data_IF_798959409170
#
_entry.id   IF_798959409170
#
_cell.length_a   1.000
_cell.length_b   1.000
_cell.length_c   1.000
_cell.angle_alpha   90.00
_cell.angle_beta   90.00
_cell.angle_gamma   90.00
#
_symmetry.space_group_name_H-M   'P 1'
#
loop_
_entity.id
_entity.type
_entity.pdbx_description
1 polymer ?
#
# COMPACT_ATOMS: atom_id res chain seq x y z
N UNK A 1 4.74 -6.44 -3.88
CA UNK A 1 4.74 -6.51 -2.22
C UNK A 1 3.70 -4.85 -2.22
N UNK A 2 2.94 -4.66 -1.20
CA UNK A 2 2.86 -3.52 -1.06
C UNK A 2 2.96 -3.04 0.64
N UNK A 3 3.42 -1.59 1.09
CA UNK A 3 3.26 -1.11 2.54
C UNK A 3 2.15 -0.84 2.82
N UNK A 4 1.98 -1.16 3.82
CA UNK A 4 0.23 0.02 3.86
C UNK A 4 0.16 0.42 5.25
N UNK A 5 -0.04 2.23 5.13
CA UNK A 5 -0.06 2.58 6.53
C UNK A 5 -1.35 3.13 6.49
N UNK A 6 -2.00 3.78 7.86
CA UNK A 6 -3.18 4.49 7.58
C UNK A 6 -2.84 5.11 8.71
N UNK A 7 -3.46 6.70 8.41
CA UNK A 7 -3.75 8.30 8.96
C UNK A 7 -4.89 8.10 10.08
N UNK A 8 -4.55 8.88 10.96
CA UNK A 8 -5.75 9.16 12.17
C UNK A 8 -6.81 10.01 10.92
N UNK A 9 -8.04 9.51 11.00
CA UNK A 9 -9.51 10.48 10.28
C UNK A 9 -9.25 9.89 8.94
N UNK A 10 -8.68 8.74 8.27
CA UNK A 10 -8.60 7.93 7.30
C UNK A 10 -10.08 7.75 6.68
N UNK A 11 -11.15 7.73 5.56
CA UNK A 11 -11.84 7.15 5.45
C UNK A 11 -12.07 5.73 4.34
N UNK A 12 -13.38 5.52 4.36
CA UNK A 12 -13.77 4.19 3.42
C UNK A 12 -13.58 5.05 2.23
N UNK A 13 -13.97 5.82 1.58
CA UNK A 13 -14.16 6.45 0.71
C UNK A 13 -12.46 6.64 0.04
N UNK A 14 -11.47 6.91 0.70
CA UNK A 14 -10.73 7.34 0.41
C UNK A 14 -9.83 5.63 0.35
N UNK A 15 -9.91 4.51 0.81
CA UNK A 15 -9.70 3.26 0.48
C UNK A 15 -9.97 2.88 -1.00
N UNK A 16 -11.29 3.63 -0.95
CA UNK A 16 -11.55 2.51 -2.18
C UNK A 16 -10.83 3.11 -3.72
N UNK A 17 -11.06 4.65 -3.42
CA UNK A 17 -9.81 5.10 -4.09
C UNK A 17 -8.20 4.95 -4.47
N UNK A 18 -7.66 4.59 -3.57
CA UNK A 18 -6.43 3.68 -3.11
C UNK A 18 -6.46 2.32 -3.96
N UNK A 19 -7.44 1.90 -3.69
CA UNK A 19 -7.63 0.36 -3.99
C UNK A 19 -7.62 -0.31 -5.74
N UNK A 20 -8.93 1.47 -6.51
CA UNK A 20 -8.41 1.17 -7.59
C UNK A 20 -7.18 1.50 -8.09
N UNK A 21 -6.28 2.60 -7.69
CA UNK A 21 -5.30 3.37 -8.07
C UNK A 21 -4.40 1.93 -8.08
N UNK A 22 -4.36 1.16 -6.71
CA UNK A 22 -3.47 0.18 -6.62
C UNK A 22 -3.61 -1.12 -7.71
N UNK A 23 -4.68 -1.49 -8.32
CA UNK A 23 -5.37 -2.13 -9.48
C UNK A 23 -4.67 -1.69 -10.76
N UNK A 24 -4.83 -0.73 -10.76
CA UNK A 24 -4.96 0.02 -12.59
C UNK A 24 -3.31 0.67 -12.57
N UNK A 25 -2.93 0.64 -11.74
CA UNK A 25 -1.11 1.28 -12.02
C UNK A 25 -0.49 0.66 -13.31
N UNK A 26 0.00 0.84 -14.05
CA UNK A 26 0.81 0.36 -15.06
C UNK A 26 2.06 0.56 -14.91
N UNK A 27 2.65 -0.08 -14.28
CA UNK A 27 3.83 -0.42 -13.59
C UNK A 27 4.61 -1.44 -14.06
N UNK A 28 4.23 -2.43 -15.17
CA UNK A 28 4.59 -3.34 -15.79
C UNK A 28 4.75 -3.45 -17.11
N UNK A 29 5.77 -3.89 -17.72
CA UNK A 29 6.44 -3.54 -18.73
C UNK A 29 5.00 -4.60 -20.06
N UNK A 30 5.34 -3.55 -20.70
CA UNK A 30 4.21 -4.54 -22.04
C UNK A 30 5.51 -4.87 -23.21
N UNK A 31 4.90 -5.54 -24.02
CA UNK A 31 6.14 -6.13 -25.48
C UNK A 31 7.01 -5.14 -26.11
N UNK A 32 7.29 -3.87 -25.70
CA UNK A 32 8.11 -3.06 -26.22
C UNK A 32 8.90 -2.24 -24.80
N UNK A 33 8.92 -3.26 -23.66
CA UNK A 33 9.74 -2.70 -22.45
C UNK A 33 9.35 -1.28 -21.79
N UNK A 34 8.08 -0.93 -21.98
CA UNK A 34 7.25 -0.09 -21.16
C UNK A 34 6.59 -0.13 -20.07
N UNK A 35 6.80 0.62 -19.26
CA UNK A 35 5.62 0.24 -18.16
C UNK A 35 4.06 1.23 -18.88
N UNK A 36 3.11 0.07 -18.95
CA UNK A 36 2.40 0.34 -19.58
C UNK A 36 1.09 -0.93 -19.12
N UNK A 37 1.32 -2.28 -18.43
CA UNK A 37 0.23 -2.95 -18.27
C UNK A 37 0.27 -2.84 -16.83
N UNK A 38 -0.99 -2.85 -15.93
CA UNK A 38 -1.36 -3.19 -14.80
C UNK A 38 -1.29 -4.35 -14.12
N UNK A 39 -1.66 -4.27 -12.52
CA UNK A 39 -1.85 -5.86 -12.22
C UNK A 39 -2.30 -6.61 -12.25
N UNK A 40 -3.92 -6.35 -12.76
CA UNK A 40 -4.91 -7.01 -13.13
C UNK A 40 -4.86 -7.35 -15.08
N UNK A 41 -3.64 -6.88 -15.83
CA UNK A 41 -2.83 -7.10 -16.95
C UNK A 41 -2.30 -8.30 -17.09
N UNK A 42 -1.03 -8.43 -15.86
CA UNK A 42 -0.59 -9.45 -15.59
C UNK A 42 -0.86 -10.74 -15.07
N UNK A 43 -2.33 -10.61 -14.55
CA UNK A 43 -2.47 -11.60 -13.56
C UNK A 43 -1.37 -11.48 -12.28
N UNK A 44 -0.86 -10.53 -11.79
CA UNK A 44 -0.31 -10.70 -10.70
C UNK A 44 -0.93 -10.73 -9.29
N UNK A 45 0.00 -11.11 -7.98
CA UNK A 45 -0.76 -11.18 -6.96
C UNK A 45 -0.07 -9.90 -6.21
N UNK A 46 -0.91 -9.56 -4.63
CA UNK A 46 -0.14 -9.00 -3.93
C UNK A 46 0.39 -9.42 -2.91
N UNK A 47 1.39 -9.18 -1.98
CA UNK A 47 1.76 -9.66 -0.70
C UNK A 47 1.14 -8.17 0.12
N UNK A 48 0.18 -8.07 1.07
CA UNK A 48 0.42 -7.01 1.66
C UNK A 48 0.79 -6.96 3.36
N UNK A 49 1.46 -5.76 3.28
CA UNK A 49 1.94 -5.36 4.69
C UNK A 49 1.72 -4.35 5.21
N UNK A 50 1.07 -4.70 6.56
CA UNK A 50 0.70 -3.45 7.39
C UNK A 50 2.01 -2.67 8.06
N UNK A 51 2.14 -1.17 7.36
CA UNK A 51 3.55 -0.38 7.84
C UNK A 51 3.08 0.75 8.76
N UNK A 52 2.90 1.02 9.76
CA UNK A 52 2.85 2.05 10.96
C UNK A 52 3.72 3.31 10.42
N UNK A 53 4.77 3.35 10.24
CA UNK A 53 6.19 3.93 10.27
C UNK A 53 5.60 4.29 8.87
N UNK A 54 5.56 4.14 7.94
CA UNK A 54 5.25 5.46 7.08
C UNK A 54 4.78 6.55 7.26
N UNK A 55 4.03 6.59 8.89
CA UNK A 55 3.32 7.88 8.70
C UNK A 55 4.86 8.69 10.22
N UNK A 56 5.75 8.14 9.95
CA UNK A 56 6.89 8.84 10.78
C UNK A 56 7.08 9.98 10.36
N UNK A 57 7.18 11.30 11.57
CA UNK A 57 7.33 12.34 11.45
C UNK A 57 9.21 12.75 12.15
N UNK A 58 10.16 12.90 11.08
CA UNK A 58 11.38 12.62 11.34
C UNK A 58 12.07 14.46 11.17
N UNK A 59 10.63 15.39 11.37
CA UNK A 59 11.19 16.84 11.19
C UNK A 59 12.38 17.18 12.65
N UNK A 60 12.15 16.50 13.76
CA UNK A 60 12.74 16.96 14.79
C UNK A 60 13.31 15.92 15.09
N UNK A 61 14.52 16.17 15.10
CA UNK A 61 15.76 15.08 16.06
C UNK A 61 15.91 14.13 15.73
N UNK A 62 16.46 12.89 16.27
CA UNK A 62 17.04 11.57 15.54
C UNK A 62 15.59 10.78 15.61
N UNK A 63 14.90 10.87 16.71
CA UNK A 63 13.84 9.77 16.78
C UNK A 63 12.95 9.81 15.94
N UNK A 64 12.25 9.17 15.23
CA UNK A 64 11.03 9.36 14.75
C UNK A 64 9.50 9.53 15.49
N UNK A 65 8.45 10.02 15.60
CA UNK A 65 7.47 10.40 16.07
C UNK A 65 6.56 9.84 15.13
N UNK A 66 5.20 9.35 15.85
CA UNK A 66 4.20 8.38 14.86
C UNK A 66 2.73 9.34 15.34
N UNK A 67 2.34 9.96 15.98
CA UNK A 67 1.25 10.88 16.24
C UNK A 67 0.46 10.67 15.37
N UNK A 68 0.98 10.75 13.73
CA UNK A 68 -0.31 10.80 12.60
C UNK A 68 -0.64 9.44 12.32
N UNK A 69 0.14 7.97 12.56
CA UNK A 69 -0.48 7.47 12.20
C UNK A 69 -1.91 6.47 13.05
N UNK A 70 -2.85 6.15 12.43
CA UNK A 70 -3.68 5.18 12.60
C UNK A 70 -3.53 4.73 14.05
N UNK A 71 -4.54 4.47 15.13
CA UNK A 71 -4.67 3.69 16.78
C UNK A 71 -4.26 2.66 15.93
N UNK A 72 -3.90 1.12 16.78
CA UNK A 72 -3.56 0.39 16.41
C UNK A 72 -4.95 -0.36 16.34
N UNK A 73 -6.10 -0.83 16.86
CA UNK A 73 -7.28 -1.33 17.31
C UNK A 73 -8.03 -1.10 15.65
N UNK A 74 -7.91 0.19 15.49
CA UNK A 74 -8.85 0.70 14.23
C UNK A 74 -7.90 0.77 12.96
N UNK A 75 -6.15 0.67 12.85
CA UNK A 75 -5.54 0.09 11.83
C UNK A 75 -5.40 -0.91 11.01
N UNK A 76 -5.74 -1.82 12.30
CA UNK A 76 -5.90 -3.61 12.04
C UNK A 76 -7.03 -3.98 11.40
N UNK A 77 -8.32 -3.26 11.80
CA UNK A 77 -9.60 -3.45 11.19
C UNK A 77 -9.72 -2.86 9.95
N UNK A 78 -9.13 -1.26 9.71
CA UNK A 78 -8.50 -0.70 8.21
C UNK A 78 -7.82 -2.04 7.00
N UNK A 79 -6.75 -2.42 7.62
CA UNK A 79 -5.86 -3.04 7.12
C UNK A 79 -6.62 -4.75 6.27
N UNK A 80 -6.94 -4.92 7.71
CA UNK A 80 -8.20 -6.32 6.95
C UNK A 80 -8.83 -6.17 5.99
N UNK A 81 -9.80 -5.13 5.97
CA UNK A 81 -10.83 -4.39 5.15
C UNK A 81 -10.12 -4.22 3.86
N UNK A 82 -8.78 -4.09 3.63
CA UNK A 82 -8.01 -3.26 2.76
C UNK A 82 -7.88 -4.74 1.53
N UNK A 83 -7.48 -5.39 2.44
CA UNK A 83 -6.96 -6.44 1.99
C UNK A 83 -8.21 -7.84 1.04
N UNK A 84 -9.39 -7.55 2.15
CA UNK A 84 -10.54 -8.44 1.78
C UNK A 84 -11.07 -7.86 0.91
N UNK A 85 -11.31 -6.31 0.21
CA UNK A 85 -11.52 -5.49 -1.31
C UNK A 85 -10.83 -6.15 -1.84
N UNK A 86 -9.31 -6.09 -1.98
CA UNK A 86 -8.36 -6.41 -2.91
C UNK A 86 -9.06 -7.91 -3.13
N UNK A 87 -9.31 -8.80 -2.31
CA UNK A 87 -9.84 -10.08 -2.81
C UNK A 87 -11.17 -10.45 -3.63
N UNK A 88 -12.11 -9.20 -2.91
CA UNK A 88 -13.10 -9.14 -3.47
C UNK A 88 -13.00 -8.40 -4.95
N UNK A 89 -12.17 -7.55 -5.07
CA UNK A 89 -11.28 -7.52 -6.32
C UNK A 89 -11.04 -8.39 -7.45
N UNK A 90 -11.07 -9.57 -7.43
CA UNK A 90 -10.28 -10.75 -8.08
C UNK A 90 -8.28 -10.87 -7.98
N UNK A 91 -7.97 -9.73 -6.48
CA UNK A 91 -6.57 -9.94 -6.81
C UNK A 91 -6.11 -10.95 -5.35
N UNK A 92 -5.70 -11.89 -6.08
CA UNK A 92 -5.07 -13.04 -4.83
C UNK A 92 -3.73 -12.21 -4.04
N UNK A 93 -4.47 -12.29 -2.45
CA UNK A 93 -3.70 -11.45 -1.50
C UNK A 93 -3.54 -12.39 -0.57
N UNK A 94 -2.08 -12.03 -0.28
CA UNK A 94 -1.29 -12.75 0.99
C UNK A 94 -1.18 -11.33 1.59
N UNK A 95 -1.31 -12.05 3.02
CA UNK A 95 -1.11 -10.62 4.22
C UNK A 95 -0.44 -11.33 4.91
N UNK A 96 0.81 -10.29 6.07
CA UNK A 96 1.43 -10.25 7.10
C UNK A 96 0.03 -10.03 8.14
N UNK A 97 0.98 -10.10 8.98
CA UNK A 97 0.38 -10.95 10.77
C UNK A 97 0.51 -9.44 11.44
N UNK A 98 -0.83 -7.85 11.58
CA UNK A 98 -0.63 -7.19 11.73
C UNK A 98 -0.13 -7.28 13.00
N UNK A 99 0.79 -5.88 13.53
CA UNK A 99 1.53 -5.84 14.66
C UNK A 99 2.28 -6.67 15.06
N UNK A 100 2.94 -8.00 14.14
CA UNK A 100 3.95 -8.65 14.43
C UNK A 100 5.17 -8.41 13.83
N UNK A 101 6.21 -8.53 14.67
CA UNK A 101 7.56 -8.66 13.83
C UNK A 101 7.78 -9.48 12.59
N UNK A 102 8.53 -9.33 11.34
CA UNK A 102 8.27 -10.34 10.35
C UNK A 102 9.42 -9.89 9.84
N UNK A 103 10.12 -10.80 9.51
CA UNK A 103 10.88 -10.52 8.41
C UNK A 103 10.73 -10.75 6.59
N UNK A 104 11.07 -9.95 5.80
CA UNK A 104 10.30 -9.95 4.56
C UNK A 104 11.22 -10.18 3.87
N UNK A 105 11.46 -11.17 2.73
CA UNK A 105 12.43 -11.14 2.08
C UNK A 105 11.69 -10.55 0.24
N UNK A 106 12.28 -9.62 -0.12
CA UNK A 106 11.99 -8.94 -1.53
C UNK A 106 12.91 -9.29 -2.43
N UNK A 107 12.69 -9.11 -3.80
CA UNK A 107 13.55 -8.75 -5.17
C UNK A 107 12.87 -7.73 -5.58
N UNK A 108 13.18 -6.75 -5.53
CA UNK A 108 12.68 -5.67 -6.44
C UNK A 108 13.40 -5.53 -7.44
N UNK A 109 12.54 -6.07 -9.00
CA UNK A 109 13.09 -6.28 -10.14
C UNK A 109 12.51 -5.05 -10.66
N UNK A 110 13.64 -4.41 -11.47
CA UNK A 110 13.57 -2.84 -12.31
C UNK A 110 14.61 -2.04 -11.62
N UNK A 111 14.88 -1.04 -10.07
CA UNK A 111 13.95 -1.69 -9.19
C UNK A 111 13.06 -0.50 -9.62
N UNK A 112 11.83 -0.56 -9.37
CA UNK A 112 10.49 0.12 -9.26
C UNK A 112 10.18 0.42 -7.79
N UNK A 113 9.69 1.54 -7.30
CA UNK A 113 8.72 1.67 -6.08
C UNK A 113 8.44 3.10 -6.41
N UNK A 114 6.77 2.75 -5.84
CA UNK A 114 6.26 4.18 -6.19
C UNK A 114 5.16 4.27 -4.73
N UNK A 115 5.75 5.61 -4.11
CA UNK A 115 4.72 6.49 -3.54
C UNK A 115 3.35 6.51 -3.90
N UNK A 116 1.95 6.24 -2.86
CA UNK A 116 0.76 6.22 -3.44
C UNK A 116 0.27 7.16 -2.17
N UNK A 117 0.08 8.05 -2.16
CA UNK A 117 -0.45 8.82 -0.72
C UNK A 117 -2.29 9.57 -1.60
N UNK A 118 -3.16 9.10 -0.61
CA UNK A 118 -4.55 9.20 -1.04
C UNK A 118 -4.82 11.12 -1.14
N UNK A 119 -3.98 11.69 -0.14
CA UNK A 119 -4.07 12.87 -0.72
C UNK A 119 -3.87 13.89 -1.77
N UNK A 120 -2.68 12.81 -2.36
CA UNK A 120 -2.44 13.44 -4.08
C UNK A 120 -3.20 13.27 -4.77
N UNK A 121 -4.66 12.12 -4.41
CA UNK A 121 -5.50 11.64 -5.40
C UNK A 121 -6.49 12.40 -5.30
N UNK A 122 -6.59 13.57 -5.08
CA UNK A 122 -7.60 14.95 -4.75
C UNK A 122 -8.81 14.80 -4.03
N UNK A 123 -9.40 13.83 -3.06
CA UNK A 123 -10.49 14.01 -2.95
C UNK A 123 -9.76 13.73 -1.33
N UNK A 124 -9.57 14.69 0.15
CA UNK A 124 -9.43 14.28 1.48
C UNK A 124 -9.33 12.75 2.09
N UNK A 125 -8.04 13.23 2.41
CA UNK A 125 -7.12 12.87 3.58
C UNK A 125 -6.53 11.07 3.49
N UNK A 126 -5.18 11.11 3.94
CA UNK A 126 -3.91 10.08 3.59
C UNK A 126 -3.95 8.95 3.97
N UNK A 127 -3.46 8.48 3.23
CA UNK A 127 -3.37 7.28 2.90
C UNK A 127 -1.60 7.10 2.53
N UNK A 128 -0.86 6.79 3.23
CA UNK A 128 0.60 6.54 2.43
C UNK A 128 0.76 4.75 2.19
N UNK A 129 1.15 4.64 1.04
CA UNK A 129 1.30 2.92 0.56
C UNK A 129 2.75 3.53 -0.56
N UNK A 130 3.67 2.30 -0.15
CA UNK A 130 4.50 2.25 -0.70
C UNK A 130 4.26 1.07 -1.44
N UNK A 131 4.64 0.50 -2.91
CA UNK A 131 4.01 -0.37 -3.72
C UNK A 131 5.91 -0.99 -4.09
N UNK A 132 6.14 -2.04 -4.04
CA UNK A 132 7.40 -2.65 -4.76
C UNK A 132 6.81 -3.98 -5.68
N UNK A 133 6.74 -4.06 -6.94
CA UNK A 133 6.44 -4.79 -7.66
C UNK A 133 7.21 -6.08 -7.78
N UNK A 134 7.05 -7.57 -8.16
CA UNK A 134 8.06 -8.12 -8.63
C UNK A 134 6.91 -9.05 -9.78
N UNK A 135 7.33 -8.40 -10.90
CA UNK A 135 7.08 -10.10 -12.40
C UNK A 135 7.42 -11.37 -11.64
#
# INVERSE_FOLDING_TARGET
MILVGFKEGYTLESMDKVLKKVIGLRVFEDENGKMNKSLADVGGNILAISQFTLYADCRHGNRPGFTDAMRYDNASKYYDLFCDKLEEAGIHTERGIFGADMKIELLNDGPVTILLDSEDLKWSHTFLMEINMKI
#
